data_IF_303740089502
#
_entry.id   IF_303740089502
#
_cell.length_a   1.000
_cell.length_b   1.000
_cell.length_c   1.000
_cell.angle_alpha   90.00
_cell.angle_beta   90.00
_cell.angle_gamma   90.00
#
_symmetry.space_group_name_H-M   'P 1'
#
loop_
_entity.id
_entity.type
_entity.pdbx_description
1 polymer ?
#
# COMPACT_ATOMS: atom_id res chain seq x y z
N UNK A 1 34.84 22.70 3.38
CA UNK A 1 35.14 22.02 4.78
C UNK A 1 35.35 20.67 5.03
N UNK A 2 34.94 19.75 4.15
CA UNK A 2 34.66 18.80 4.22
C UNK A 2 35.53 17.72 3.00
N UNK A 3 36.09 18.70 2.02
CA UNK A 3 36.89 17.82 1.39
C UNK A 3 38.57 17.59 1.73
N UNK A 4 39.16 18.58 2.71
CA UNK A 4 39.91 18.35 3.59
C UNK A 4 40.89 17.45 4.55
N UNK A 5 39.44 17.00 5.27
CA UNK A 5 39.92 15.73 6.35
C UNK A 5 39.78 14.62 5.26
N UNK A 6 38.99 14.26 4.17
CA UNK A 6 39.64 12.98 3.56
C UNK A 6 40.78 13.12 3.02
N UNK A 7 41.43 13.96 3.06
CA UNK A 7 42.61 13.87 2.24
C UNK A 7 43.82 13.37 3.56
N UNK A 8 43.47 13.59 4.82
CA UNK A 8 44.04 12.72 5.46
C UNK A 8 44.01 11.66 6.35
N UNK A 9 42.93 10.68 5.85
CA UNK A 9 43.00 9.56 6.15
C UNK A 9 43.76 8.63 5.39
N UNK A 10 44.12 7.63 5.48
CA UNK A 10 44.81 6.36 4.93
C UNK A 10 44.44 5.69 3.35
N UNK A 11 44.83 5.93 2.79
CA UNK A 11 43.98 5.40 1.33
C UNK A 11 43.07 4.01 1.69
N UNK A 12 43.44 3.26 2.39
CA UNK A 12 42.59 2.12 2.72
C UNK A 12 40.85 2.59 3.04
N UNK A 13 41.26 3.52 4.37
CA UNK A 13 39.93 4.36 5.04
C UNK A 13 39.20 4.86 4.08
N UNK A 14 39.67 5.22 2.99
CA UNK A 14 38.80 6.54 2.25
C UNK A 14 38.49 5.22 1.17
N UNK A 15 38.87 4.39 0.31
CA UNK A 15 38.29 3.44 0.06
C UNK A 15 37.39 2.43 0.47
N UNK A 16 37.54 1.88 1.55
CA UNK A 16 36.28 1.58 2.51
C UNK A 16 35.24 2.34 2.58
N UNK A 17 34.92 3.42 2.40
CA UNK A 17 33.94 4.41 2.87
C UNK A 17 33.32 4.76 1.31
N UNK A 18 34.14 5.16 0.42
CA UNK A 18 33.92 5.06 -1.14
C UNK A 18 32.75 3.68 -1.21
N UNK A 19 33.34 2.78 -1.22
CA UNK A 19 32.45 1.10 -1.29
C UNK A 19 31.60 1.10 -0.60
N UNK A 20 31.37 1.68 0.91
CA UNK A 20 30.37 1.59 1.45
C UNK A 20 29.01 3.03 1.21
N UNK A 21 29.30 3.83 0.99
CA UNK A 21 28.37 4.84 0.27
C UNK A 21 27.77 4.06 -1.23
N UNK A 22 28.92 3.62 -1.92
CA UNK A 22 28.41 2.95 -3.22
C UNK A 22 27.34 1.88 -2.76
N UNK A 23 27.77 0.89 -2.00
CA UNK A 23 26.68 -0.13 -1.65
C UNK A 23 25.29 0.78 -0.88
N UNK A 24 25.53 1.68 -0.10
CA UNK A 24 24.22 2.14 0.29
C UNK A 24 23.36 3.06 -1.06
N UNK A 25 24.04 3.79 -1.77
CA UNK A 25 23.09 4.12 -2.58
C UNK A 25 23.08 2.78 -3.77
N UNK A 26 23.42 1.85 -3.78
CA UNK A 26 22.70 1.03 -4.94
C UNK A 26 21.94 0.31 -3.88
N UNK A 27 21.49 -0.18 -2.41
CA UNK A 27 20.54 -0.15 -1.99
C UNK A 27 19.34 0.54 -1.61
N UNK A 28 19.80 2.16 -1.97
CA UNK A 28 18.61 2.84 -1.86
C UNK A 28 18.10 2.69 -3.67
N UNK A 29 18.75 2.73 -4.30
CA UNK A 29 18.14 2.85 -6.06
C UNK A 29 17.68 1.84 -6.29
N UNK A 30 17.68 0.17 -5.46
CA UNK A 30 17.12 -1.22 -5.30
C UNK A 30 15.75 -1.16 -4.99
N UNK A 31 15.67 -0.26 -3.72
CA UNK A 31 14.63 0.06 -3.10
C UNK A 31 13.76 0.50 -3.68
N UNK A 32 14.61 1.72 -4.49
CA UNK A 32 13.09 2.93 -5.26
C UNK A 32 12.96 2.16 -6.21
N UNK A 33 13.42 1.21 -6.87
CA UNK A 33 12.97 0.42 -8.26
C UNK A 33 12.40 -0.98 -7.50
N UNK A 34 12.23 -1.58 -6.62
CA UNK A 34 11.35 -2.54 -5.78
C UNK A 34 10.24 -1.68 -4.86
N UNK A 35 10.58 -0.71 -4.90
CA UNK A 35 8.92 -0.10 -5.02
C UNK A 35 7.88 -0.31 -5.54
N UNK A 36 7.56 -1.66 -6.02
CA UNK A 36 6.39 -2.53 -7.06
C UNK A 36 5.53 -1.24 -7.04
N UNK A 37 4.90 -0.87 -7.82
CA UNK A 37 3.72 -0.34 -8.26
C UNK A 37 2.54 -1.11 -8.08
N UNK A 38 2.20 -1.32 -6.74
CA UNK A 38 0.99 -1.66 -6.40
C UNK A 38 -0.10 -0.76 -7.06
N UNK A 39 -0.76 -1.62 -8.32
CA UNK A 39 -1.40 -1.28 -8.90
C UNK A 39 -2.72 -1.56 -8.28
N UNK A 40 -3.90 -0.43 -7.35
CA UNK A 40 -4.95 -0.77 -7.35
C UNK A 40 -6.12 -0.43 -8.65
N UNK A 41 -6.64 -1.45 -8.14
CA UNK A 41 -7.33 -1.36 -9.99
C UNK A 41 -9.20 -1.49 -9.25
N UNK A 42 -9.82 -1.16 -10.30
CA UNK A 42 -11.56 -1.27 -9.52
C UNK A 42 -11.85 -2.41 -10.98
N UNK A 43 -12.29 -3.62 -10.84
CA UNK A 43 -12.74 -4.42 -11.47
C UNK A 43 -14.43 -4.77 -11.36
N UNK A 44 -14.58 -5.67 -12.38
CA UNK A 44 -16.56 -5.80 -12.08
C UNK A 44 -17.19 -6.13 -11.05
N UNK A 45 -15.81 -7.06 -10.32
CA UNK A 45 -16.43 -7.75 -8.66
C UNK A 45 -15.86 -7.12 -7.61
N UNK A 46 -15.19 -6.28 -8.07
CA UNK A 46 -15.04 -5.54 -6.93
C UNK A 46 -13.35 -4.56 -7.09
N UNK A 47 -12.80 -3.95 -5.81
CA UNK A 47 -11.40 -3.54 -5.81
C UNK A 47 -10.57 -4.48 -5.65
N UNK A 48 -9.49 -4.44 -6.86
CA UNK A 48 -8.49 -5.54 -6.34
C UNK A 48 -7.27 -4.90 -6.24
N UNK A 49 -5.89 -5.52 -5.35
CA UNK A 49 -4.24 -5.41 -5.61
C UNK A 49 -3.83 -6.14 -6.11
N UNK A 50 -3.06 -5.08 -6.75
CA UNK A 50 -1.89 -6.46 -8.24
C UNK A 50 -0.91 -6.50 -6.93
N UNK A 51 -0.52 -7.66 -6.46
CA UNK A 51 0.81 -7.48 -5.74
C UNK A 51 1.69 -8.66 -6.11
N UNK A 52 2.86 -8.62 -6.74
CA UNK A 52 3.47 -9.78 -6.86
C UNK A 52 3.04 -10.66 -7.81
N UNK A 53 2.11 -10.29 -8.40
CA UNK A 53 1.40 -11.36 -9.40
C UNK A 53 0.22 -11.83 -8.90
N UNK A 54 0.09 -11.99 -7.80
CA UNK A 54 -1.25 -11.95 -7.11
C UNK A 54 -2.53 -10.72 -6.96
N UNK A 55 -3.55 -11.26 -7.09
CA UNK A 55 -4.78 -10.40 -7.12
C UNK A 55 -5.55 -10.59 -5.66
N UNK A 56 -5.56 -9.75 -4.95
CA UNK A 56 -5.79 -9.81 -3.63
C UNK A 56 -7.19 -8.87 -3.50
N UNK A 57 -8.65 -9.20 -3.00
CA UNK A 57 -9.65 -8.52 -3.24
C UNK A 57 -9.57 -7.56 -1.85
N UNK A 58 -9.97 -6.29 -2.23
CA UNK A 58 -10.06 -5.13 -1.10
C UNK A 58 -11.55 -4.79 -1.13
N UNK A 59 -11.92 -4.72 0.42
CA UNK A 59 -12.80 -4.19 0.93
C UNK A 59 -12.71 -3.57 1.66
N UNK A 60 -13.37 -2.35 1.49
CA UNK A 60 -12.79 -0.94 1.71
C UNK A 60 -13.70 -0.86 3.19
N UNK A 61 -12.97 -0.35 4.45
CA UNK A 61 -13.17 -0.10 5.96
C UNK A 61 -14.06 1.71 5.85
N UNK A 62 -12.58 2.13 5.41
CA UNK A 62 -12.54 3.29 5.33
C UNK A 62 -12.36 4.38 4.70
N UNK A 63 -13.33 5.32 3.87
CA UNK A 63 -13.07 6.17 2.48
C UNK A 63 -12.60 7.42 3.47
N UNK A 64 -11.24 7.93 3.49
CA UNK A 64 -10.90 9.63 3.23
C UNK A 64 -10.40 10.35 2.41
N UNK A 65 -10.58 11.75 1.69
CA UNK A 65 -10.32 12.23 1.34
C UNK A 65 -8.36 12.73 1.06
N UNK A 66 -7.64 11.96 1.59
CA UNK A 66 -6.27 11.78 1.78
C UNK A 66 -6.00 10.12 1.68
N UNK A 67 -6.65 9.35 2.08
CA UNK A 67 -6.37 8.07 3.05
C UNK A 67 -7.28 6.99 2.47
N UNK A 68 -7.51 5.79 1.93
CA UNK A 68 -8.75 4.94 1.92
C UNK A 68 -7.89 3.90 2.43
N UNK A 69 -8.66 2.75 3.72
CA UNK A 69 -8.23 1.98 4.20
C UNK A 69 -9.05 1.15 3.58
N UNK A 70 -8.19 -0.18 3.25
CA UNK A 70 -8.86 -1.69 3.01
C UNK A 70 -8.42 -2.59 3.67
N UNK A 71 -9.32 -3.62 3.90
CA UNK A 71 -8.95 -4.91 4.08
C UNK A 71 -8.66 -5.74 2.97
N UNK A 72 -7.81 -6.60 3.05
CA UNK A 72 -7.10 -7.99 2.11
C UNK A 72 -8.60 -8.84 2.46
N UNK A 73 -9.12 -9.52 1.51
CA UNK A 73 -9.87 -10.39 1.80
C UNK A 73 -9.53 -11.71 1.79
N UNK A 74 -9.61 -12.26 3.13
CA UNK A 74 -8.65 -13.84 3.51
C UNK A 74 -9.06 -14.58 2.36
N UNK A 75 -10.06 -14.74 2.00
CA UNK A 75 -10.76 -15.68 0.59
C UNK A 75 -9.96 -16.82 0.17
N UNK A 76 -9.19 -16.45 0.03
CA UNK A 76 -7.47 -17.52 -0.69
C UNK A 76 -6.57 -17.75 0.33
N UNK A 77 -6.41 -18.01 1.34
CA UNK A 77 -5.34 -18.52 2.61
C UNK A 77 -6.44 -18.82 3.93
N UNK A 78 -6.98 -20.10 3.90
CA UNK A 78 -7.03 -20.87 5.21
C UNK A 78 -6.14 -20.44 6.67
N UNK A 79 -5.30 -19.59 5.96
CA UNK A 79 -4.23 -19.61 7.36
C UNK A 79 -3.81 -17.38 7.62
N UNK A 80 -4.70 -17.05 6.50
CA UNK A 80 -4.35 -15.70 7.16
C UNK A 80 -5.50 -15.15 7.70
N UNK A 81 -6.47 -15.76 8.14
CA UNK A 81 -7.48 -15.61 9.12
C UNK A 81 -7.06 -15.39 10.69
N UNK A 82 -6.11 -15.19 11.00
CA UNK A 82 -5.38 -15.23 12.10
C UNK A 82 -5.36 -13.46 12.28
N UNK A 83 -4.71 -12.82 11.70
CA UNK A 83 -4.34 -12.10 11.32
C UNK A 83 -4.98 -10.79 10.01
N UNK A 84 -6.14 -9.59 10.68
CA UNK A 84 -6.78 -9.39 9.31
C UNK A 84 -5.19 -8.27 8.26
N UNK A 85 -5.26 -8.55 7.35
CA UNK A 85 -4.30 -7.68 6.84
C UNK A 85 -5.26 -6.46 5.97
N UNK A 86 -4.63 -4.84 6.46
CA UNK A 86 -5.21 -3.86 6.64
C UNK A 86 -3.90 -3.15 5.48
N UNK A 87 -4.75 -2.31 4.41
CA UNK A 87 -3.72 -1.64 3.53
C UNK A 87 -4.48 -0.48 3.76
N UNK A 88 -3.09 0.59 3.63
CA UNK A 88 -3.32 1.91 3.63
C UNK A 88 -3.09 2.42 2.37
N UNK A 89 -4.22 2.99 1.30
CA UNK A 89 -4.27 3.81 -0.13
C UNK A 89 -3.77 5.20 0.13
N UNK A 90 -2.58 5.83 -0.25
CA UNK A 90 -2.77 7.06 -0.04
C UNK A 90 -2.83 8.23 -1.26
N UNK A 91 -3.16 8.97 -1.46
CA UNK A 91 -3.92 9.76 -2.04
C UNK A 91 -2.34 10.19 -3.00
N UNK A 92 -1.42 10.26 -2.77
CA UNK A 92 -0.11 10.41 -3.53
C UNK A 92 0.62 9.21 -4.06
N UNK A 93 0.22 8.27 -4.00
CA UNK A 93 0.31 6.52 -3.90
C UNK A 93 -0.42 5.97 -5.65
N UNK A 94 -1.29 6.96 -6.20
CA UNK A 94 -2.36 6.58 -7.60
C UNK A 94 -2.24 7.93 -8.16
N UNK A 95 -2.72 7.40 -9.25
CA UNK A 95 -3.03 9.05 -10.02
C UNK A 95 -4.06 9.63 -9.51
N UNK A 96 -4.19 11.04 -9.74
CA UNK A 96 -5.35 11.24 -9.08
C UNK A 96 -7.00 11.27 -9.21
N UNK A 97 -6.94 10.86 -11.01
CA UNK A 97 -8.39 10.96 -11.09
C UNK A 97 -9.04 9.17 -10.97
N UNK A 98 -7.90 8.24 -10.80
CA UNK A 98 -7.74 6.91 -10.36
C UNK A 98 -8.35 7.24 -8.73
N UNK A 99 -7.60 7.97 -8.01
CA UNK A 99 -7.75 8.03 -6.56
C UNK A 99 -8.82 8.47 -6.16
N UNK A 100 -9.53 9.41 -7.21
CA UNK A 100 -11.06 9.67 -7.10
C UNK A 100 -12.70 8.94 -7.43
N UNK A 101 -11.62 7.93 -8.35
CA UNK A 101 -12.32 6.87 -8.46
C UNK A 101 -12.79 5.93 -7.43
N UNK A 102 -11.64 5.43 -6.89
CA UNK A 102 -11.42 4.48 -5.98
C UNK A 102 -12.13 5.12 -4.69
N UNK A 103 -11.91 6.29 -4.49
CA UNK A 103 -12.65 6.88 -3.05
C UNK A 103 -14.68 6.92 -3.53
N UNK A 104 -14.76 6.98 -4.72
CA UNK A 104 -16.04 7.40 -4.81
C UNK A 104 -16.69 5.73 -4.71
N UNK A 105 -15.87 4.80 -5.50
CA UNK A 105 -16.34 3.37 -5.32
C UNK A 105 -15.88 2.78 -3.79
N UNK A 106 -15.37 3.25 -2.67
CA UNK A 106 -15.42 2.45 -1.69
C UNK A 106 -16.15 3.58 -0.31
N UNK A 107 -16.65 4.76 -0.93
CA UNK A 107 -17.77 5.53 -0.23
C UNK A 107 -19.38 4.93 -0.72
N UNK A 108 -19.68 4.42 -1.78
CA UNK A 108 -20.37 3.26 -2.13
C UNK A 108 -20.43 2.12 -1.52
N UNK A 109 -19.65 1.03 -1.36
CA UNK A 109 -19.36 -0.15 -0.76
C UNK A 109 -19.87 0.00 0.77
N UNK A 110 -19.05 1.09 1.08
CA UNK A 110 -19.25 1.11 2.70
C UNK A 110 -21.17 1.70 2.83
N UNK A 111 -21.45 2.40 2.35
CA UNK A 111 -22.58 2.79 2.41
C UNK A 111 -24.04 1.50 2.06
N UNK A 112 -23.49 1.09 0.83
CA UNK A 112 -24.81 -0.15 0.95
C UNK A 112 -24.27 -1.62 1.84
N UNK A 113 -22.74 -1.38 2.47
CA UNK A 113 -22.48 -2.60 3.91
C UNK A 113 -23.54 -2.08 5.02
N UNK A 114 -23.62 -0.80 5.36
CA UNK A 114 -23.81 0.00 6.30
C UNK A 114 -25.13 0.03 6.19
N UNK A 115 -26.14 0.10 5.27
CA UNK A 115 -27.40 -0.02 4.91
C UNK A 115 -27.84 -1.83 4.90
N UNK A 116 -27.18 -2.85 4.29
CA UNK A 116 -27.44 -3.82 4.40
C UNK A 116 -27.43 -4.59 6.06
N UNK A 117 -26.73 -4.15 7.04
CA UNK A 117 -26.41 -3.99 8.22
C UNK A 117 -27.58 -3.74 8.86
N UNK A 118 -28.01 -2.75 8.58
CA UNK A 118 -29.07 -2.09 9.37
C UNK A 118 -30.62 -2.96 9.34
N UNK A 119 -30.56 -2.90 7.58
CA UNK A 119 -31.76 -4.25 7.28
C UNK A 119 -31.45 -5.37 8.06
N UNK A 120 -30.70 -5.92 8.31
CA UNK A 120 -30.32 -7.11 9.31
C UNK A 120 -30.74 -7.05 10.58
N UNK A 121 -30.48 -5.77 11.10
CA UNK A 121 -31.08 -5.12 12.38
C UNK A 121 -32.59 -4.88 12.74
N UNK A 122 -33.10 -4.36 11.61
CA UNK A 122 -34.75 -4.43 11.63
C UNK A 122 -35.24 -5.86 11.25
N UNK A 123 -34.63 -6.65 10.67
CA UNK A 123 -35.52 -7.68 10.35
C UNK A 123 -35.52 -8.69 11.51
N UNK A 124 -34.49 -8.42 12.24
CA UNK A 124 -35.04 -9.24 13.08
C UNK A 124 -35.46 -9.06 14.54
N UNK A 125 -35.70 -7.83 14.51
CA UNK A 125 -36.09 -7.35 15.60
C UNK A 125 -37.82 -7.73 15.61
N UNK A 126 -38.35 -7.86 14.84
CA UNK A 126 -40.11 -8.32 14.26
C UNK A 126 -39.67 -10.24 14.34
#
# INVERSE_FOLDING_TARGET
MALLQVFWMPAFWRALFYVGVGLFCIILLVRVFLRENQLVGIGEQGAYLFKRGRYERLIFVRANNLQLIARVDPDQAFLASIWPSYRVIYRDSVPLDEYHTLLSFAAQQILLRRSEEAKKRFSSRN
#
